data_IF_589580070001
#
_entry.id   IF_589580070001
#
_cell.length_a   1.000
_cell.length_b   1.000
_cell.length_c   1.000
_cell.angle_alpha   90.00
_cell.angle_beta   90.00
_cell.angle_gamma   90.00
#
_symmetry.space_group_name_H-M   'P 1'
#
loop_
_entity.id
_entity.type
_entity.pdbx_description
1 polymer ?
#
# COMPACT_ATOMS: atom_id res chain seq x y z
N UNK A 1 -34.27 28.63 4.64
CA UNK A 1 -32.76 29.53 4.05
C UNK A 1 -32.26 28.00 4.56
N UNK A 2 -31.26 27.75 4.36
CA UNK A 2 -30.01 26.66 5.02
C UNK A 2 -28.63 28.01 5.17
N UNK A 3 -28.62 28.59 6.12
CA UNK A 3 -27.64 28.92 6.54
C UNK A 3 -26.45 28.18 6.66
N UNK A 4 -24.87 28.24 5.68
CA UNK A 4 -24.46 27.65 5.64
C UNK A 4 -23.37 27.74 7.33
N UNK A 5 -23.04 26.56 7.69
CA UNK A 5 -22.48 26.65 9.50
C UNK A 5 -21.19 27.13 9.39
N UNK A 6 -20.92 28.71 9.75
CA UNK A 6 -20.15 29.39 10.13
C UNK A 6 -19.41 28.80 11.33
N UNK A 7 -18.47 27.80 10.97
CA UNK A 7 -17.24 27.47 11.72
C UNK A 7 -16.22 28.80 12.21
N UNK A 8 -16.53 29.54 13.43
CA UNK A 8 -15.91 30.57 14.30
C UNK A 8 -14.53 29.81 14.99
N UNK A 9 -13.33 30.24 14.57
CA UNK A 9 -12.10 29.90 15.46
C UNK A 9 -12.19 31.35 16.17
N UNK A 10 -11.55 30.62 17.52
CA UNK A 10 -11.09 31.56 18.68
C UNK A 10 -10.08 31.90 17.76
N UNK A 11 -9.31 33.00 18.04
CA UNK A 11 -8.23 33.76 17.57
C UNK A 11 -7.14 34.07 18.59
N UNK A 12 -5.88 34.06 18.28
CA UNK A 12 -4.77 34.04 19.14
C UNK A 12 -4.50 35.83 19.56
N UNK A 13 -3.68 35.92 20.51
CA UNK A 13 -3.30 37.20 20.72
C UNK A 13 -2.78 38.53 19.54
N UNK A 14 -2.93 37.61 18.59
CA UNK A 14 -1.98 38.50 16.83
C UNK A 14 -3.56 38.40 16.09
N UNK A 15 -4.55 37.64 16.29
CA UNK A 15 -5.71 37.89 15.25
C UNK A 15 -5.19 36.42 14.65
N UNK A 16 -4.68 35.88 14.67
CA UNK A 16 -4.46 34.14 13.96
C UNK A 16 -5.24 33.08 14.29
N UNK A 17 -5.62 32.04 13.70
CA UNK A 17 -6.54 31.16 14.26
C UNK A 17 -6.15 30.29 14.74
N UNK A 18 -6.38 30.51 16.68
CA UNK A 18 -6.07 29.29 17.76
C UNK A 18 -6.55 28.21 17.41
N UNK A 19 -5.86 27.35 17.07
CA UNK A 19 -6.56 25.76 17.31
C UNK A 19 -5.55 25.04 18.94
N UNK A 20 -6.38 25.46 19.56
CA UNK A 20 -5.89 24.30 20.80
C UNK A 20 -5.68 22.61 20.23
N UNK A 21 -4.84 22.27 21.26
CA UNK A 21 -4.25 20.81 20.77
C UNK A 21 -5.29 20.12 20.30
N UNK A 22 -6.60 19.88 20.47
CA UNK A 22 -7.01 19.13 19.79
C UNK A 22 -7.52 18.65 18.00
N UNK A 23 -6.53 20.00 17.49
CA UNK A 23 -7.02 20.15 16.09
C UNK A 23 -6.10 19.41 15.46
N UNK A 24 -5.69 19.12 14.18
CA UNK A 24 -4.74 17.78 13.64
C UNK A 24 -3.57 19.21 13.04
N UNK A 25 -3.77 20.64 12.87
CA UNK A 25 -2.98 21.32 12.67
C UNK A 25 -2.29 21.88 14.17
N UNK A 26 -2.87 21.60 15.04
CA UNK A 26 -1.99 21.97 16.49
C UNK A 26 -0.80 20.99 16.77
N UNK A 27 -1.15 19.86 15.66
CA UNK A 27 0.26 18.78 15.86
C UNK A 27 1.28 19.14 15.41
N UNK A 28 2.21 19.72 16.84
CA UNK A 28 3.35 19.81 16.35
C UNK A 28 4.56 19.20 16.27
N UNK A 29 5.87 19.09 15.60
CA UNK A 29 6.87 18.41 15.34
C UNK A 29 6.23 16.65 14.70
N UNK A 30 5.35 16.64 13.51
CA UNK A 30 4.73 15.88 12.92
C UNK A 30 6.39 14.88 12.48
N UNK A 31 7.01 15.65 11.91
CA UNK A 31 8.21 15.05 11.38
C UNK A 31 9.18 14.09 12.10
N UNK A 32 9.14 14.40 13.73
CA UNK A 32 9.49 13.79 14.41
C UNK A 32 9.02 13.00 14.87
N UNK A 33 7.03 12.87 15.02
CA UNK A 33 6.57 11.53 14.97
C UNK A 33 6.20 10.66 13.84
N UNK A 34 6.81 10.96 12.91
CA UNK A 34 6.77 9.68 11.13
C UNK A 34 8.36 10.06 11.02
N UNK A 35 9.00 10.27 11.98
CA UNK A 35 10.65 9.97 11.50
C UNK A 35 10.87 8.48 11.46
N UNK A 36 11.59 8.32 10.10
CA UNK A 36 12.28 7.06 9.79
C UNK A 36 10.85 6.27 8.77
N UNK A 37 9.89 6.91 8.98
CA UNK A 37 8.91 6.49 7.79
C UNK A 37 9.55 6.61 6.34
N UNK A 38 8.85 5.88 5.29
CA UNK A 38 9.95 5.85 3.74
C UNK A 38 8.22 6.96 3.31
N UNK A 39 8.60 7.34 1.89
CA UNK A 39 7.49 7.13 0.99
C UNK A 39 7.45 5.78 0.22
N UNK A 40 7.03 5.49 -0.76
CA UNK A 40 6.75 4.26 -1.48
C UNK A 40 8.00 4.42 -2.33
N UNK A 41 8.93 3.10 -1.67
CA UNK A 41 9.92 2.56 -2.60
C UNK A 41 9.64 1.56 -3.64
N UNK A 42 9.43 2.14 -4.96
CA UNK A 42 9.21 1.07 -6.09
C UNK A 42 10.67 0.03 -6.07
N UNK A 43 9.56 -1.20 -6.48
CA UNK A 43 10.79 -2.14 -6.63
C UNK A 43 10.53 -2.99 -8.29
N UNK A 44 11.61 -3.34 -8.95
CA UNK A 44 11.29 -4.31 -10.19
C UNK A 44 11.13 -5.41 -9.65
N UNK A 45 9.66 -6.49 -10.45
CA UNK A 45 9.75 -7.38 -9.85
C UNK A 45 11.15 -8.51 -10.74
N UNK A 46 11.12 -9.56 -10.42
CA UNK A 46 11.99 -10.72 -10.65
C UNK A 46 11.26 -11.04 -11.86
N UNK A 47 10.05 -11.27 -11.81
CA UNK A 47 9.19 -12.29 -12.80
C UNK A 47 8.18 -11.77 -13.00
N UNK A 48 7.33 -11.92 -14.21
CA UNK A 48 6.23 -11.25 -14.47
C UNK A 48 6.28 -10.08 -15.38
N UNK A 49 4.88 -9.35 -15.51
CA UNK A 49 5.14 -7.63 -16.03
C UNK A 49 4.86 -6.92 -15.23
N UNK A 50 5.74 -5.90 -14.55
CA UNK A 50 5.55 -5.08 -13.52
C UNK A 50 4.46 -3.92 -13.99
N UNK A 51 3.35 -2.82 -13.38
CA UNK A 51 2.69 -2.11 -13.64
C UNK A 51 1.77 -1.89 -15.15
N UNK A 52 1.14 -2.71 -15.17
CA UNK A 52 0.08 -2.76 -15.99
C UNK A 52 -1.28 -2.20 -16.11
N UNK A 53 -1.54 -2.36 -14.81
CA UNK A 53 -3.17 -1.73 -14.54
C UNK A 53 -3.50 -0.85 -14.24
N UNK A 54 -4.50 -0.27 -14.52
CA UNK A 54 -5.10 0.58 -14.39
C UNK A 54 -3.86 2.19 -14.91
N UNK A 55 -3.23 1.69 -15.83
CA UNK A 55 -2.38 3.39 -16.19
C UNK A 55 -2.99 4.01 -17.41
N UNK A 56 -4.11 3.82 -17.41
CA UNK A 56 -4.78 4.43 -18.25
C UNK A 56 -4.71 6.17 -17.70
N UNK A 57 -5.05 7.07 -18.27
CA UNK A 57 -5.12 8.67 -18.16
C UNK A 57 -6.57 8.95 -17.08
N UNK A 58 -6.11 9.38 -15.87
CA UNK A 58 -7.04 9.67 -14.81
C UNK A 58 -6.78 8.41 -14.12
N UNK A 59 -6.88 6.84 -14.78
CA UNK A 59 -7.03 5.73 -13.85
C UNK A 59 -5.93 5.44 -12.13
N UNK A 60 -4.96 6.53 -12.48
CA UNK A 60 -4.07 6.95 -11.32
C UNK A 60 -3.26 4.88 -10.66
N UNK A 61 -3.36 4.47 -11.40
CA UNK A 61 -3.04 2.77 -10.88
C UNK A 61 -1.57 2.91 -10.43
N UNK A 62 -0.86 2.44 -9.03
CA UNK A 62 -0.23 2.27 -8.41
C UNK A 62 1.01 1.27 -9.21
N UNK A 63 2.18 1.61 -9.04
CA UNK A 63 3.80 1.08 -9.31
C UNK A 63 3.30 -0.22 -7.74
N UNK A 64 4.58 -1.21 -8.46
CA UNK A 64 5.24 -2.38 -7.51
C UNK A 64 6.00 -1.55 -6.45
N UNK A 65 5.67 -1.73 -5.32
CA UNK A 65 6.11 -0.26 -4.38
C UNK A 65 5.93 -0.81 -2.96
N UNK A 66 7.28 -0.48 -1.85
CA UNK A 66 6.84 -0.89 -0.67
C UNK A 66 6.72 0.28 0.54
N UNK A 67 6.56 0.21 1.55
CA UNK A 67 6.59 1.50 2.97
C UNK A 67 6.77 1.02 3.76
N UNK A 68 7.37 1.87 5.04
CA UNK A 68 7.07 1.45 6.14
C UNK A 68 6.71 3.17 7.03
N UNK A 69 5.22 3.11 7.88
CA UNK A 69 5.18 4.32 8.26
C UNK A 69 5.48 3.89 9.52
N UNK A 70 6.60 4.81 10.15
CA UNK A 70 7.07 4.31 11.64
C UNK A 70 6.13 5.61 12.67
N UNK A 71 5.36 5.25 13.22
CA UNK A 71 4.73 6.44 14.61
C UNK A 71 5.55 6.26 15.44
N UNK A 72 5.99 6.92 16.33
CA UNK A 72 6.44 7.22 17.48
C UNK A 72 7.61 6.24 17.69
N UNK A 73 8.02 5.45 16.55
CA UNK A 73 9.02 4.22 17.01
C UNK A 73 8.30 2.90 18.11
N UNK A 74 6.91 3.17 17.85
CA UNK A 74 6.12 2.39 18.76
C UNK A 74 4.93 1.62 17.89
N UNK A 75 4.88 2.10 16.81
CA UNK A 75 3.92 1.45 16.12
C UNK A 75 4.65 1.64 14.25
N UNK A 76 5.05 0.47 13.98
CA UNK A 76 5.21 0.21 12.31
C UNK A 76 3.93 -0.42 11.76
N UNK A 77 3.37 0.70 10.65
CA UNK A 77 2.60 0.43 9.11
C UNK A 77 3.07 -0.44 8.22
N UNK A 78 3.14 -1.37 8.02
CA UNK A 78 3.99 -1.65 6.75
C UNK A 78 3.19 -1.80 5.59
N UNK A 79 3.44 -1.38 4.29
CA UNK A 79 2.50 -1.47 3.41
C UNK A 79 2.99 -1.75 1.57
N UNK A 80 2.24 -3.17 0.98
CA UNK A 80 3.16 -3.49 -0.05
C UNK A 80 2.12 -3.42 -1.15
N UNK A 81 2.47 -3.11 -2.47
CA UNK A 81 1.57 -2.59 -3.21
C UNK A 81 1.96 -3.15 -4.29
N UNK A 82 0.94 -4.43 -4.64
CA UNK A 82 1.41 -5.30 -6.41
C UNK A 82 0.88 -4.93 -7.42
N UNK A 83 1.24 -4.58 -8.59
CA UNK A 83 0.67 -4.10 -9.77
C UNK A 83 1.28 -4.89 -10.99
N UNK A 84 0.81 -6.51 -10.90
CA UNK A 84 1.41 -7.11 -11.79
C UNK A 84 0.81 -8.13 -13.23
N UNK A 85 1.35 -8.69 -14.09
CA UNK A 85 0.53 -9.53 -14.99
C UNK A 85 1.86 -10.27 -15.48
N UNK A 86 1.58 -11.51 -16.41
CA UNK A 86 1.99 -12.42 -16.56
C UNK A 86 2.57 -13.33 -15.36
N UNK A 87 1.65 -13.55 -14.31
CA UNK A 87 2.24 -14.43 -13.61
C UNK A 87 1.96 -15.84 -13.61
N UNK A 88 2.61 -16.36 -12.81
CA UNK A 88 3.04 -18.02 -12.66
C UNK A 88 2.76 -18.42 -11.51
N UNK A 89 2.37 -19.74 -11.04
CA UNK A 89 2.15 -20.55 -9.64
C UNK A 89 3.39 -20.09 -9.14
N UNK A 90 3.58 -19.87 -8.00
CA UNK A 90 4.49 -20.50 -7.24
C UNK A 90 5.81 -19.54 -7.21
N UNK A 91 5.48 -18.28 -7.98
CA UNK A 91 6.93 -17.38 -8.45
C UNK A 91 7.14 -16.58 -7.50
N UNK A 92 8.14 -15.98 -7.28
CA UNK A 92 8.74 -15.03 -6.72
C UNK A 92 8.58 -13.57 -6.83
N UNK A 93 7.86 -12.70 -6.54
CA UNK A 93 7.91 -11.41 -7.00
C UNK A 93 8.51 -10.56 -6.98
N UNK A 94 9.48 -10.93 -5.43
CA UNK A 94 10.55 -9.95 -5.42
C UNK A 94 10.81 -10.46 -4.20
N UNK A 95 12.41 -9.79 -4.05
CA UNK A 95 13.21 -10.11 -2.04
C UNK A 95 12.64 -8.60 -1.74
N UNK A 96 12.31 -8.13 -0.88
CA UNK A 96 11.98 -6.80 0.01
C UNK A 96 13.31 -7.31 1.20
N UNK A 97 13.30 -5.78 1.64
CA UNK A 97 14.26 -6.09 2.91
C UNK A 97 13.98 -6.94 3.89
N UNK A 98 15.33 -7.90 3.82
CA UNK A 98 15.47 -8.94 5.23
C UNK A 98 14.26 -8.20 6.19
N UNK A 99 13.08 -8.75 7.43
CA UNK A 99 12.70 -8.53 8.30
C UNK A 99 12.22 -7.37 7.99
N UNK A 100 11.50 -7.15 6.90
CA UNK A 100 10.79 -5.67 6.47
C UNK A 100 9.32 -6.46 7.28
N UNK A 101 8.80 -7.63 7.36
CA UNK A 101 7.97 -8.54 8.28
C UNK A 101 8.31 -9.20 9.38
N UNK A 102 8.13 -9.06 10.60
CA UNK A 102 8.37 -9.85 11.70
C UNK A 102 8.24 -11.26 11.33
N UNK A 103 6.61 -11.55 10.99
CA UNK A 103 5.87 -13.00 10.65
C UNK A 103 5.88 -13.04 9.29
N UNK A 104 5.49 -14.23 9.04
CA UNK A 104 5.22 -14.62 7.52
C UNK A 104 3.17 -13.87 7.83
N UNK A 105 3.32 -13.05 6.50
CA UNK A 105 1.85 -12.30 5.85
C UNK A 105 1.49 -13.39 5.09
N UNK A 106 0.48 -13.43 4.81
CA UNK A 106 -0.80 -14.01 3.81
C UNK A 106 -2.17 -13.71 3.66
N UNK A 107 -2.23 -12.96 1.98
CA UNK A 107 -3.24 -12.31 2.09
C UNK A 107 -3.97 -12.73 0.66
N UNK A 108 -5.20 -12.62 0.42
CA UNK A 108 -5.64 -12.66 -1.27
C UNK A 108 -5.62 -11.67 -2.23
N UNK A 109 -4.98 -11.27 -2.91
CA UNK A 109 -4.99 -10.29 -3.59
C UNK A 109 -6.20 -10.39 -5.13
N UNK A 110 -6.68 -8.89 -5.26
CA UNK A 110 -7.72 -9.07 -6.85
C UNK A 110 -6.85 -9.76 -8.00
N UNK A 111 -7.48 -10.31 -8.78
CA UNK A 111 -7.84 -10.94 -9.82
C UNK A 111 -8.75 -10.10 -10.99
N UNK A 112 -8.50 -10.55 -12.38
CA UNK A 112 -9.29 -10.12 -13.12
C UNK A 112 -10.66 -10.82 -12.90
N UNK A 113 -12.02 -10.43 -13.05
CA UNK A 113 -13.06 -11.69 -12.80
C UNK A 113 -13.65 -12.70 -13.64
N UNK A 114 -12.60 -13.16 -14.32
CA UNK A 114 -12.33 -14.50 -15.30
C UNK A 114 -11.27 -15.21 -14.40
N UNK A 115 -10.76 -15.21 -12.98
CA UNK A 115 -10.02 -15.84 -12.37
C UNK A 115 -10.09 -15.77 -10.78
N UNK A 116 -10.09 -16.90 -10.05
CA UNK A 116 -10.46 -16.66 -8.40
C UNK A 116 -8.99 -15.53 -8.08
N UNK A 117 -9.23 -15.11 -6.92
CA UNK A 117 -8.48 -14.93 -6.24
C UNK A 117 -7.00 -15.05 -6.10
N UNK A 118 -5.85 -14.65 -6.03
CA UNK A 118 -4.17 -15.56 -5.66
C UNK A 118 -3.99 -14.89 -4.47
N UNK A 119 -3.66 -15.73 -3.69
CA UNK A 119 -2.85 -15.75 -2.57
C UNK A 119 -1.07 -15.13 -2.76
N UNK A 120 -1.11 -13.85 -1.93
CA UNK A 120 0.33 -13.40 -1.80
C UNK A 120 1.11 -14.25 -0.49
N UNK A 121 1.95 -14.75 -0.36
CA UNK A 121 2.68 -14.37 0.59
C UNK A 121 4.32 -13.61 0.63
N UNK A 122 4.39 -13.04 2.00
CA UNK A 122 5.37 -12.49 2.40
C UNK A 122 6.03 -13.07 3.83
N UNK A 123 7.13 -13.08 3.71
CA UNK A 123 8.22 -14.15 4.46
C UNK A 123 9.01 -12.88 5.38
N UNK A 124 9.52 -12.98 6.63
CA UNK A 124 10.42 -12.54 7.39
C UNK A 124 11.72 -12.38 6.67
N UNK A 125 11.88 -13.33 5.80
CA UNK A 125 13.04 -13.31 4.82
C UNK A 125 13.41 -12.41 3.52
N UNK A 126 12.22 -11.45 3.39
CA UNK A 126 11.55 -10.14 2.33
C UNK A 126 11.42 -11.18 1.40
N UNK A 127 10.76 -12.43 1.08
CA UNK A 127 10.42 -12.97 0.29
C UNK A 127 9.39 -12.86 -0.38
N UNK A 128 8.62 -12.17 -1.36
CA UNK A 128 7.01 -11.61 -1.86
C UNK A 128 7.18 -12.97 -2.98
N UNK A 129 5.60 -13.92 -2.42
CA UNK A 129 5.70 -15.13 -4.04
C UNK A 129 4.73 -14.77 -3.69
N UNK A 130 3.49 -15.66 -4.60
CA UNK A 130 2.28 -15.72 -5.17
C UNK A 130 2.05 -17.19 -5.18
N UNK A 131 0.59 -17.69 -5.25
CA UNK A 131 0.04 -19.09 -5.40
C UNK A 131 -1.07 -18.94 -5.95
N UNK A 132 -1.09 -19.42 -7.36
CA UNK A 132 -2.97 -19.55 -8.12
C UNK A 132 -3.56 -20.03 -7.07
N UNK A 133 -5.16 -20.19 -6.89
CA UNK A 133 -6.01 -20.94 -6.57
C UNK A 133 -6.05 -22.43 -7.47
N UNK A 134 -6.11 -23.10 -6.43
CA UNK A 134 -6.12 -24.68 -7.38
C UNK A 134 -7.37 -24.98 -7.64
N UNK A 135 -8.28 -24.00 -7.33
CA UNK A 135 -10.38 -24.74 -7.87
C UNK A 135 -9.84 -24.07 -8.95
N UNK A 136 -8.91 -22.80 -9.66
CA UNK A 136 -9.06 -22.06 -11.00
C UNK A 136 -8.84 -22.43 -11.94
N UNK A 137 -9.21 -22.86 -12.82
CA UNK A 137 -9.29 -24.04 -13.78
C UNK A 137 -9.15 -23.49 -15.13
N UNK A 138 -9.06 -22.03 -15.65
CA UNK A 138 -8.57 -21.08 -16.25
C UNK A 138 -7.73 -20.86 -16.55
N UNK A 139 -7.34 -20.96 -17.69
CA UNK A 139 -5.64 -20.97 -18.39
C UNK A 139 -5.53 -19.41 -17.70
N UNK A 140 -4.38 -18.93 -17.34
CA UNK A 140 -3.72 -17.71 -17.12
C UNK A 140 -3.07 -17.21 -18.57
N UNK A 141 -3.52 -15.93 -18.81
CA UNK A 141 -2.74 -15.52 -20.10
C UNK A 141 -1.96 -14.49 -19.95
N UNK A 142 -0.82 -13.79 -20.80
CA UNK A 142 0.37 -12.77 -20.15
C UNK A 142 -0.34 -11.53 -19.88
N UNK A 143 -1.73 -11.29 -20.34
CA UNK A 143 -2.27 -9.69 -19.61
C UNK A 143 -3.27 -10.04 -18.59
N UNK A 144 -3.65 -11.63 -17.89
CA UNK A 144 -3.77 -11.38 -16.62
C UNK A 144 -3.06 -10.92 -15.65
N UNK A 145 -4.38 -10.34 -14.44
CA UNK A 145 -3.24 -9.58 -13.39
C UNK A 145 -3.60 -9.68 -12.17
N UNK A 146 -2.74 -9.20 -11.29
CA UNK A 146 -2.85 -8.80 -9.77
C UNK A 146 -2.33 -8.01 -9.50
N UNK A 147 -3.78 -6.99 -9.00
CA UNK A 147 -3.58 -5.42 -8.40
C UNK A 147 -4.04 -5.39 -6.60
N UNK A 148 -3.32 -4.77 -5.84
CA UNK A 148 -3.68 -4.56 -4.53
C UNK A 148 -2.90 -3.78 -3.40
N UNK A 149 -3.31 -3.48 -2.62
CA UNK A 149 -2.70 -2.91 -1.71
C UNK A 149 -2.30 -3.97 -0.19
N UNK A 150 -2.19 -4.34 0.67
CA UNK A 150 -1.72 -5.36 2.24
C UNK A 150 -1.19 -4.15 2.86
N UNK A 151 -1.71 -3.72 3.87
CA UNK A 151 -1.20 -2.65 5.42
C UNK A 151 -1.39 -3.56 6.11
#
# INVERSE_FOLDING_TARGET
MNEPTEIKYPLDEYGDPYYAATHFKAIQNIEDILKGSTDWIEFTPLSGKPNTEFKAEGDNGFNCSYREINVLDIVKIKSVRINLSNIQNGMTIANLPENFVSESQSWPIRTPNTHLPVIISLRPSGKLSLVLNKADTTPWSDTDYIYGTYT
#
